data_IF_990101027879
#
_entry.id   IF_990101027879
#
_cell.length_a   1.000
_cell.length_b   1.000
_cell.length_c   1.000
_cell.angle_alpha   90.00
_cell.angle_beta   90.00
_cell.angle_gamma   90.00
#
_symmetry.space_group_name_H-M   'P 1'
#
loop_
_entity.id
_entity.type
_entity.pdbx_description
1 polymer ?
#
# COMPACT_ATOMS: atom_id res chain seq x y z
N UNK A 1 8.39 14.22 6.07
CA UNK A 1 7.74 14.72 4.48
C UNK A 1 6.30 14.92 4.71
N UNK A 2 5.21 13.66 5.09
CA UNK A 2 3.83 13.85 5.28
C UNK A 2 3.41 15.21 5.86
N UNK A 3 3.91 15.18 7.25
CA UNK A 3 3.45 16.38 8.28
C UNK A 3 3.60 17.80 7.63
N UNK A 4 4.87 18.17 6.87
CA UNK A 4 5.47 19.21 6.53
C UNK A 4 4.54 19.28 5.07
N UNK A 5 4.36 18.01 4.08
CA UNK A 5 3.62 18.42 3.06
C UNK A 5 2.34 19.00 3.07
N UNK A 6 1.71 18.42 4.20
CA UNK A 6 0.05 18.31 4.46
C UNK A 6 -0.10 19.76 5.75
N UNK A 7 0.81 20.66 6.01
CA UNK A 7 0.72 21.44 6.89
C UNK A 7 0.59 21.45 8.03
N UNK A 8 0.90 19.78 8.55
CA UNK A 8 0.25 19.16 9.79
C UNK A 8 -0.70 18.24 9.75
N UNK A 9 -1.60 17.57 10.87
CA UNK A 9 -2.14 16.52 10.50
C UNK A 9 -3.70 17.10 10.49
N UNK A 10 -4.48 18.52 10.55
CA UNK A 10 -5.83 19.02 10.41
C UNK A 10 -6.76 18.05 8.86
N UNK A 11 -7.62 17.12 9.23
CA UNK A 11 -7.93 16.55 7.97
C UNK A 11 -7.21 15.18 7.44
N UNK A 12 -5.91 15.13 7.77
CA UNK A 12 -5.16 13.89 7.34
C UNK A 12 -5.83 12.69 8.23
N UNK A 13 -5.89 11.46 7.13
CA UNK A 13 -6.62 10.08 7.41
C UNK A 13 -5.18 9.05 7.18
N UNK A 14 -5.15 8.34 7.10
CA UNK A 14 -4.06 7.12 6.65
C UNK A 14 -4.70 5.96 6.52
N UNK A 15 -4.27 5.30 5.22
CA UNK A 15 -5.35 4.12 4.83
C UNK A 15 -4.12 2.99 4.25
N UNK A 16 -3.93 2.15 4.69
CA UNK A 16 -3.00 1.18 4.55
C UNK A 16 -3.61 -0.09 3.83
N UNK A 17 -2.92 -0.35 2.22
CA UNK A 17 -3.82 -1.58 1.44
C UNK A 17 -3.05 -2.82 2.48
N UNK A 18 -4.28 -3.64 2.64
CA UNK A 18 -3.88 -4.84 3.20
C UNK A 18 -3.22 -5.66 1.91
N UNK A 19 -1.95 -6.48 2.37
CA UNK A 19 -1.71 -7.03 4.01
C UNK A 19 -0.66 -5.74 4.54
N UNK A 20 0.29 -5.59 3.73
CA UNK A 20 1.69 -5.13 4.06
C UNK A 20 1.61 -3.77 4.25
N UNK A 21 0.75 -2.72 3.50
CA UNK A 21 0.36 -1.45 3.22
C UNK A 21 -0.25 -1.10 4.71
N UNK A 22 -1.10 -2.13 5.13
CA UNK A 22 -1.91 -1.90 6.47
C UNK A 22 -0.96 -2.06 7.68
N UNK A 23 0.34 -2.74 7.88
CA UNK A 23 1.08 -2.70 8.78
C UNK A 23 2.20 -1.27 8.47
N UNK A 24 2.54 -0.96 7.71
CA UNK A 24 3.14 0.33 7.41
C UNK A 24 2.39 1.65 7.81
N UNK A 25 0.92 1.79 7.41
CA UNK A 25 0.31 2.76 7.77
C UNK A 25 -0.09 2.71 9.17
N UNK A 26 0.22 1.73 10.22
CA UNK A 26 -0.03 1.44 11.23
C UNK A 26 0.92 1.89 12.25
N UNK A 27 2.13 1.41 11.63
CA UNK A 27 3.64 2.30 12.30
C UNK A 27 3.64 3.63 11.96
N UNK A 28 3.33 4.21 10.38
CA UNK A 28 3.59 5.69 10.19
C UNK A 28 2.34 6.08 11.05
N UNK A 29 1.21 6.16 11.05
CA UNK A 29 0.52 6.67 12.05
C UNK A 29 0.81 6.80 13.43
N UNK A 30 1.01 5.81 13.96
CA UNK A 30 1.97 5.99 15.65
C UNK A 30 3.40 7.02 15.57
N UNK A 31 4.01 7.16 14.71
CA UNK A 31 5.16 7.91 15.12
C UNK A 31 4.42 9.62 14.33
N UNK A 32 3.73 9.53 13.51
CA UNK A 32 2.85 10.59 13.06
C UNK A 32 2.05 11.58 14.61
N UNK A 33 1.39 10.08 15.03
CA UNK A 33 0.51 10.80 16.46
C UNK A 33 1.47 11.35 17.38
N UNK A 34 2.82 10.44 17.72
CA UNK A 34 3.60 11.08 18.33
C UNK A 34 4.39 12.39 18.24
N UNK A 35 4.91 12.39 16.95
CA UNK A 35 5.32 14.01 16.60
C UNK A 35 4.18 14.93 16.95
N UNK A 36 3.10 15.05 16.40
CA UNK A 36 2.28 15.99 16.73
C UNK A 36 1.41 16.30 17.82
N UNK A 37 1.50 15.09 18.41
CA UNK A 37 0.45 14.92 19.79
C UNK A 37 -1.08 14.56 19.57
N UNK A 38 -1.49 14.16 18.17
CA UNK A 38 -2.98 13.87 17.66
C UNK A 38 -3.23 12.67 17.54
N UNK A 39 -4.20 12.41 16.96
CA UNK A 39 -5.04 11.10 17.29
C UNK A 39 -5.40 11.58 14.82
N UNK A 40 -4.68 10.84 14.53
CA UNK A 40 -4.86 10.71 12.87
C UNK A 40 -5.28 9.26 12.92
N UNK A 41 -6.50 9.63 11.79
CA UNK A 41 -7.06 8.77 11.61
C UNK A 41 -7.11 7.15 11.15
N UNK A 42 -6.55 5.99 11.09
CA UNK A 42 -6.13 5.15 10.29
C UNK A 42 -7.22 4.55 9.91
N UNK A 43 -7.20 3.32 8.40
CA UNK A 43 -8.14 2.56 7.81
C UNK A 43 -7.12 1.44 7.25
N UNK A 44 -7.82 0.46 6.85
CA UNK A 44 -7.68 -0.53 6.33
C UNK A 44 -8.22 -0.83 5.22
N UNK A 45 -7.88 -0.94 3.85
CA UNK A 45 -8.53 -1.70 2.73
C UNK A 45 -7.75 -2.57 2.15
N UNK A 46 -9.25 -3.75 2.13
CA UNK A 46 -9.23 -4.70 0.90
C UNK A 46 -8.97 -4.42 -0.16
N UNK A 47 -8.71 -4.27 -1.23
CA UNK A 47 -8.57 -3.74 -3.15
C UNK A 47 -8.86 -5.44 -3.86
N UNK A 48 -9.54 -6.69 -3.11
CA UNK A 48 -9.55 -7.87 -3.54
C UNK A 48 -10.61 -7.55 -4.88
N UNK A 49 -11.67 -6.97 -4.47
CA UNK A 49 -12.59 -7.02 -5.56
C UNK A 49 -12.56 -6.03 -6.52
N UNK A 50 -11.50 -5.24 -6.53
CA UNK A 50 -11.24 -3.98 -7.33
C UNK A 50 -10.00 -4.42 -8.48
N UNK A 51 -9.41 -5.22 -8.16
CA UNK A 51 -8.37 -5.96 -8.84
C UNK A 51 -8.55 -6.33 -10.28
N UNK A 52 -8.25 -6.15 -11.42
CA UNK A 52 -8.34 -6.38 -12.88
C UNK A 52 -8.40 -7.99 -13.00
N UNK A 53 -7.30 -8.67 -11.96
CA UNK A 53 -6.91 -10.09 -12.56
C UNK A 53 -8.23 -11.05 -11.00
N UNK A 54 -9.17 -10.40 -10.75
CA UNK A 54 -9.67 -11.33 -9.82
C UNK A 54 -10.54 -12.43 -9.78
N UNK A 55 -10.89 -12.18 -11.61
CA UNK A 55 -11.59 -13.66 -11.71
C UNK A 55 -10.21 -14.79 -12.28
N UNK A 56 -8.75 -14.41 -12.58
CA UNK A 56 -7.55 -14.98 -12.45
C UNK A 56 -7.44 -15.98 -11.51
N UNK A 57 -7.57 -15.34 -10.29
CA UNK A 57 -6.94 -16.13 -8.52
C UNK A 57 -7.58 -17.06 -8.29
N UNK A 58 -7.62 -18.32 -7.94
CA UNK A 58 -8.06 -19.65 -7.39
C UNK A 58 -8.45 -19.23 -5.85
N UNK A 59 -9.33 -18.62 -5.45
CA UNK A 59 -9.51 -18.09 -3.99
C UNK A 59 -8.72 -17.00 -3.52
N UNK A 60 -8.58 -15.49 -3.68
CA UNK A 60 -8.28 -14.52 -3.16
C UNK A 60 -8.30 -14.43 -1.65
N UNK A 61 -8.06 -14.36 -0.77
CA UNK A 61 -8.05 -14.14 0.77
C UNK A 61 -8.61 -13.00 0.70
N UNK A 62 -9.93 -12.79 0.79
CA UNK A 62 -10.41 -11.67 1.19
C UNK A 62 -10.61 -11.45 2.53
N UNK A 63 -10.23 -9.94 2.95
CA UNK A 63 -10.08 -9.14 3.89
C UNK A 63 -11.15 -7.90 4.58
N UNK A 64 -11.66 -8.06 5.63
CA UNK A 64 -12.31 -6.91 6.04
C UNK A 64 -11.57 -5.14 5.50
N UNK A 65 -12.44 -4.35 4.83
CA UNK A 65 -12.07 -3.43 4.92
C UNK A 65 -12.69 -2.73 5.91
N UNK A 66 -11.74 -1.97 6.91
CA UNK A 66 -12.24 -1.50 7.91
C UNK A 66 -11.80 0.72 7.66
N UNK A 67 -12.37 1.19 7.54
CA UNK A 67 -12.20 2.59 7.20
C UNK A 67 -13.25 3.29 8.40
N UNK A 68 -13.05 3.22 9.45
CA UNK A 68 -13.80 3.66 10.65
C UNK A 68 -14.18 5.53 11.02
N UNK A 69 -14.02 6.00 9.62
CA UNK A 69 -14.07 7.91 10.03
C UNK A 69 -14.65 8.03 8.00
N UNK A 70 -15.14 9.23 8.09
CA UNK A 70 -15.72 9.82 6.80
C UNK A 70 -14.52 10.05 5.86
N UNK A 71 -14.48 9.64 5.04
CA UNK A 71 -13.52 9.93 3.94
C UNK A 71 -13.61 11.61 3.46
N UNK A 72 -14.85 11.87 3.62
CA UNK A 72 -15.84 13.20 2.52
C UNK A 72 -14.41 14.03 3.62
N UNK A 73 -13.83 15.14 1.90
CA UNK A 73 -13.33 16.07 2.88
C UNK A 73 -12.15 15.72 3.40
N UNK A 74 -11.46 14.60 3.98
CA UNK A 74 -10.31 14.22 3.97
C UNK A 74 -8.86 14.20 2.82
N UNK A 75 -8.02 14.82 3.63
CA UNK A 75 -6.50 14.29 2.80
C UNK A 75 -6.18 12.95 3.38
N UNK A 76 -6.81 12.21 2.36
CA UNK A 76 -6.03 10.94 2.42
C UNK A 76 -4.51 10.28 1.58
N UNK A 77 -3.65 9.75 3.05
CA UNK A 77 -2.54 9.19 2.55
C UNK A 77 -2.82 7.70 2.59
N UNK A 78 -2.69 6.95 1.00
CA UNK A 78 -2.44 5.75 0.86
C UNK A 78 -1.12 4.85 1.29
N UNK A 79 -1.05 4.12 1.81
CA UNK A 79 0.04 3.28 1.81
C UNK A 79 0.36 1.90 1.63
N UNK A 80 0.99 1.27 1.18
CA UNK A 80 1.72 0.59 -0.09
C UNK A 80 2.97 0.08 0.40
N UNK A 81 3.23 -0.73 0.51
CA UNK A 81 5.08 -1.86 0.40
C UNK A 81 5.71 -1.62 -0.83
N UNK A 82 5.04 -1.87 -1.80
CA UNK A 82 5.85 -2.23 -3.39
C UNK A 82 5.02 -1.27 -4.24
N UNK A 83 5.46 -0.76 -4.85
CA UNK A 83 4.83 -0.06 -6.32
C UNK A 83 5.59 -0.21 -7.27
N UNK A 84 5.00 -1.11 -8.24
CA UNK A 84 4.65 -1.72 -9.34
C UNK A 84 4.83 -1.27 -10.49
N UNK A 85 3.44 -1.92 -11.03
CA UNK A 85 2.96 -1.71 -12.52
C UNK A 85 1.89 -0.11 -12.24
N UNK A 86 1.52 0.24 -10.93
CA UNK A 86 0.27 0.72 -10.44
C UNK A 86 -1.50 0.20 -10.66
N UNK A 87 -1.46 -1.01 -10.31
CA UNK A 87 -2.72 -1.59 -10.75
C UNK A 87 -2.97 -1.85 -9.28
N UNK A 88 -2.37 -1.84 -8.16
CA UNK A 88 -2.62 -2.12 -6.84
C UNK A 88 -3.64 -0.68 -6.76
N UNK A 89 -2.43 0.46 -6.94
CA UNK A 89 -2.62 1.56 -6.57
C UNK A 89 -4.16 2.07 -7.66
N UNK A 90 -4.13 2.14 -8.29
CA UNK A 90 -5.73 2.54 -9.35
C UNK A 90 -6.68 1.26 -8.70
N UNK A 91 -6.70 0.03 -8.15
CA UNK A 91 -8.09 -0.28 -7.50
C UNK A 91 -8.52 0.34 -6.30
N UNK A 92 -6.66 0.26 -5.12
CA UNK A 92 -6.90 1.49 -4.42
C UNK A 92 -7.76 2.57 -4.12
N UNK A 93 -7.44 3.53 -5.27
CA UNK A 93 -8.20 4.83 -5.62
C UNK A 93 -9.57 4.53 -6.37
N UNK A 94 -9.96 3.69 -6.82
CA UNK A 94 -11.38 3.55 -7.01
C UNK A 94 -11.74 3.13 -5.50
N UNK A 95 -11.51 2.10 -4.54
CA UNK A 95 -12.84 1.37 -3.44
C UNK A 95 -12.09 3.10 -2.28
N UNK A 96 -11.53 3.64 -2.81
CA UNK A 96 -11.51 4.84 -1.94
C UNK A 96 -12.70 6.09 -2.13
N UNK A 97 -12.91 5.75 -3.64
CA UNK A 97 -13.88 6.56 -4.46
C UNK A 97 -14.90 6.47 -3.75
N UNK A 98 -14.87 4.72 -3.59
CA UNK A 98 -16.67 4.71 -3.61
C UNK A 98 -17.03 4.61 -2.32
N UNK A 99 -16.40 4.79 -1.68
CA UNK A 99 -16.11 5.37 0.54
C UNK A 99 -16.83 6.93 0.60
N UNK A 100 -16.48 7.67 -0.44
CA UNK A 100 -17.20 9.34 -0.48
C UNK A 100 -15.83 9.95 -1.38
N UNK A 101 -16.32 11.45 -0.59
CA UNK A 101 -15.40 12.38 -2.06
C UNK A 101 -13.86 12.88 -0.85
N UNK A 102 -13.04 12.44 -1.01
CA UNK A 102 -12.07 12.62 -0.09
C UNK A 102 -11.48 14.29 -0.72
N UNK A 103 -10.74 15.32 0.05
CA UNK A 103 -9.99 16.37 -0.47
C UNK A 103 -9.12 16.29 -1.27
N UNK A 104 -8.29 15.11 -1.13
CA UNK A 104 -7.14 14.82 -1.99
C UNK A 104 -6.14 13.42 -1.60
N UNK A 105 -5.85 12.48 -1.99
CA UNK A 105 -5.39 11.18 -2.01
C UNK A 105 -4.13 11.52 -2.24
N UNK A 106 -3.25 11.24 -0.78
CA UNK A 106 -1.02 10.89 -1.76
C UNK A 106 -0.94 9.63 -1.76
N UNK A 107 0.14 9.32 -2.32
CA UNK A 107 0.55 7.95 -2.03
C UNK A 107 1.86 7.78 -1.31
N UNK A 108 1.83 7.20 -0.51
CA UNK A 108 3.25 6.24 0.40
C UNK A 108 3.53 5.17 0.29
N UNK A 109 4.66 4.70 -0.19
CA UNK A 109 5.16 3.70 -0.34
C UNK A 109 6.92 3.24 -0.18
N UNK A 110 6.88 2.15 0.36
CA UNK A 110 7.94 2.17 1.02
C UNK A 110 9.24 1.50 0.36
N UNK A 111 8.86 1.17 -1.17
CA UNK A 111 9.55 0.58 -2.04
C UNK A 111 8.70 1.23 -3.23
N UNK A 112 9.83 1.78 -4.19
CA UNK A 112 9.29 1.88 -5.87
C UNK A 112 10.59 1.15 -6.46
N UNK A 113 10.05 0.10 -7.40
CA UNK A 113 10.71 -0.18 -8.11
C UNK A 113 10.71 -0.25 -9.64
N UNK A 114 10.00 1.01 -10.03
CA UNK A 114 9.48 1.39 -11.30
C UNK A 114 9.01 0.32 -11.98
N UNK A 115 8.83 0.35 -13.66
CA UNK A 115 8.02 -0.61 -14.17
C UNK A 115 6.78 -0.21 -14.89
N UNK A 116 6.30 1.13 -14.18
CA UNK A 116 4.73 1.53 -14.35
C UNK A 116 4.00 1.04 -15.92
N UNK A 117 2.53 0.85 -15.51
CA UNK A 117 2.23 0.04 -16.76
C UNK A 117 0.71 1.68 -16.80
N UNK A 118 1.06 2.17 -15.46
CA UNK A 118 -0.50 3.23 -15.35
C UNK A 118 0.34 4.13 -15.30
N UNK A 119 -0.36 6.16 -15.29
CA UNK A 119 0.81 7.01 -14.76
C UNK A 119 0.20 7.36 -13.49
N UNK A 120 0.96 6.40 -12.70
CA UNK A 120 0.72 6.45 -11.37
C UNK A 120 2.50 6.81 -10.63
N UNK A 121 2.02 7.96 -9.42
CA UNK A 121 3.45 8.30 -8.93
C UNK A 121 3.67 8.37 -7.88
N UNK A 122 4.00 7.77 -6.89
CA UNK A 122 3.87 8.17 -5.26
C UNK A 122 4.52 9.32 -5.38
N UNK A 123 3.49 10.13 -3.88
CA UNK A 123 4.07 11.15 -3.39
C UNK A 123 5.43 11.40 -2.24
N UNK A 124 5.13 10.01 -1.44
CA UNK A 124 6.03 9.52 -0.20
C UNK A 124 7.15 8.26 -0.76
N UNK A 125 8.33 8.02 -1.19
CA UNK A 125 8.66 6.70 -0.93
C UNK A 125 9.79 6.82 0.02
N UNK A 126 10.00 5.64 0.65
CA UNK A 126 11.18 5.02 1.52
C UNK A 126 12.16 5.04 0.65
N UNK A 127 12.26 4.24 -0.60
CA UNK A 127 13.51 3.75 -1.25
C UNK A 127 13.29 3.98 -2.62
N UNK A 128 14.22 3.82 -3.89
CA UNK A 128 13.75 3.90 -4.94
C UNK A 128 14.70 2.94 -5.02
N UNK A 129 14.14 1.67 -5.44
CA UNK A 129 14.96 0.56 -5.82
C UNK A 129 14.83 -0.27 -7.55
N UNK A 130 15.76 0.61 -7.96
CA UNK A 130 16.01 0.25 -9.58
C UNK A 130 15.77 -1.74 -9.81
N UNK A 131 15.09 -2.27 -10.38
CA UNK A 131 14.64 -3.71 -10.66
C UNK A 131 14.95 -3.89 -12.11
N UNK A 132 14.95 -5.25 -12.41
CA UNK A 132 14.14 -6.17 -13.49
C UNK A 132 13.00 -6.15 -13.63
N UNK A 133 12.30 -6.62 -14.73
CA UNK A 133 11.25 -7.34 -14.67
C UNK A 133 11.16 -8.67 -14.18
N UNK A 134 12.11 -9.08 -14.68
CA UNK A 134 12.81 -10.67 -13.82
C UNK A 134 13.15 -10.81 -12.80
N UNK A 135 12.87 -9.85 -11.85
CA UNK A 135 13.32 -9.89 -10.44
C UNK A 135 11.39 -9.69 -10.01
N UNK A 136 11.72 -10.34 -8.28
CA UNK A 136 10.66 -9.90 -7.40
C UNK A 136 10.96 -9.32 -6.13
N UNK A 137 10.62 -7.99 -6.03
CA UNK A 137 10.71 -6.69 -5.12
C UNK A 137 10.10 -7.73 -4.01
N UNK A 138 10.24 -7.86 -2.58
CA UNK A 138 9.10 -8.32 -1.91
C UNK A 138 9.63 -7.46 -0.25
N UNK A 139 8.57 -7.00 0.50
CA UNK A 139 8.53 -7.08 2.23
C UNK A 139 8.32 -7.91 2.76
N UNK A 140 9.15 -8.61 3.61
CA UNK A 140 8.50 -8.85 4.85
C UNK A 140 8.37 -8.62 6.17
N UNK A 141 6.92 -8.41 6.59
CA UNK A 141 7.44 -8.04 7.95
C UNK A 141 6.59 -8.67 8.99
N UNK A 142 7.67 -8.09 10.27
CA UNK A 142 7.46 -9.22 11.54
C UNK A 142 6.07 -9.67 11.82
N UNK A 143 5.07 -9.06 11.89
CA UNK A 143 3.95 -9.23 12.44
C UNK A 143 3.38 -10.74 11.43
N UNK A 144 3.58 -10.44 10.32
CA UNK A 144 3.14 -11.70 9.19
C UNK A 144 3.93 -12.62 8.83
N UNK A 145 5.29 -12.35 8.66
CA UNK A 145 6.49 -13.42 7.85
C UNK A 145 7.55 -13.83 8.75
N UNK A 146 7.47 -13.36 10.47
CA UNK A 146 8.48 -13.56 11.26
C UNK A 146 9.83 -13.05 11.34
N UNK A 147 10.09 -12.03 10.38
CA UNK A 147 10.96 -11.08 10.07
C UNK A 147 10.85 -9.80 9.47
N UNK A 148 11.64 -9.07 8.80
CA UNK A 148 11.63 -7.93 8.90
C UNK A 148 13.06 -7.62 7.66
N UNK A 149 12.69 -7.56 6.53
CA UNK A 149 13.32 -7.58 5.20
C UNK A 149 12.60 -6.91 3.87
N UNK A 150 13.74 -6.25 3.12
CA UNK A 150 13.46 -6.27 1.84
C UNK A 150 14.38 -7.17 0.56
N UNK A 151 13.39 -7.85 -0.16
CA UNK A 151 14.35 -9.08 -0.75
C UNK A 151 13.89 -8.70 -2.28
N UNK A 152 15.04 -8.76 -2.94
CA UNK A 152 15.19 -8.82 -4.19
C UNK A 152 15.28 -10.56 -4.82
N UNK A 153 14.63 -11.16 -5.80
CA UNK A 153 14.70 -12.16 -6.14
C UNK A 153 14.50 -12.18 -7.67
N UNK A 154 15.19 -13.46 -7.91
CA UNK A 154 14.97 -13.76 -9.92
C UNK A 154 13.43 -14.22 -9.29
N UNK A 155 12.55 -14.33 -10.44
CA UNK A 155 11.54 -14.62 -10.61
C UNK A 155 12.00 -15.90 -12.01
N UNK A 156 11.66 -17.24 -11.30
CA UNK A 156 12.09 -18.68 -12.55
C UNK A 156 11.24 -18.20 -13.44
N UNK A 157 11.78 -18.92 -15.19
CA UNK A 157 11.31 -19.13 -15.70
C UNK A 157 9.69 -19.52 -16.00
N UNK A 158 9.10 -18.81 -16.48
CA UNK A 158 7.30 -19.37 -16.76
C UNK A 158 6.59 -18.87 -15.54
N UNK A 159 7.19 -18.07 -14.44
CA UNK A 159 6.86 -17.65 -12.91
C UNK A 159 6.01 -16.34 -13.01
N UNK A 160 4.52 -15.54 -12.52
CA UNK A 160 4.41 -14.50 -12.80
C UNK A 160 5.27 -13.53 -11.43
N UNK A 161 5.53 -12.30 -11.68
CA UNK A 161 6.13 -11.59 -11.01
C UNK A 161 5.16 -11.48 -9.97
N UNK A 162 5.03 -11.67 -8.65
CA UNK A 162 4.37 -11.35 -7.60
C UNK A 162 3.17 -12.61 -6.89
N UNK A 163 3.53 -13.47 -7.91
CA UNK A 163 2.95 -14.58 -7.42
C UNK A 163 3.74 -15.38 -5.73
N UNK A 164 3.35 -15.53 -4.66
CA UNK A 164 4.03 -15.94 -3.74
C UNK A 164 4.29 -17.57 -4.07
N UNK A 165 5.71 -18.01 -3.70
CA UNK A 165 6.30 -19.49 -4.29
C UNK A 165 4.93 -19.88 -2.98
N UNK A 166 4.20 -21.02 -3.82
CA UNK A 166 3.24 -21.75 -2.88
C UNK A 166 4.48 -22.92 -2.10
N UNK A 167 3.90 -22.16 -0.82
CA UNK A 167 5.00 -23.17 0.21
C UNK A 167 5.59 -24.70 -0.28
N UNK A 168 6.70 -24.88 -0.05
CA UNK A 168 7.32 -25.88 0.00
C UNK A 168 7.36 -26.24 1.67
N UNK A 169 7.08 -27.75 1.92
CA UNK A 169 6.90 -28.78 2.78
C UNK A 169 8.36 -28.35 3.62
#
# INVERSE_FOLDING_TARGET
EIIERNEGCNDLAIVGIVTRGDILARQLTEQINQIEGAEVPLGSLDISFYRDDFLTHISPEVHETKIPFNVDGKRIVLVDDVLYTGRTIRAALDAVMDLGRPKSIELAVLVDRGHRELPISPDFVGKNVPSSRDENVRLYCKEVDGRTSVEITEVAPGARVGSAPLGGE
#
